data_IF_129908288021
#
_entry.id   IF_129908288021
#
_cell.length_a   1.000
_cell.length_b   1.000
_cell.length_c   1.000
_cell.angle_alpha   90.00
_cell.angle_beta   90.00
_cell.angle_gamma   90.00
#
_symmetry.space_group_name_H-M   'P 1'
#
loop_
_entity.id
_entity.type
_entity.pdbx_description
1 polymer ?
#
# COMPACT_ATOMS: atom_id res chain seq x y z
N UNK A 1 -20.69 -33.23 14.89
CA UNK A 1 -21.66 -31.54 15.22
C UNK A 1 -21.18 -31.00 13.58
N UNK A 2 -22.15 -30.60 13.77
CA UNK A 2 -22.67 -29.83 12.26
C UNK A 2 -22.50 -27.98 12.16
N UNK A 3 -21.52 -27.49 12.25
CA UNK A 3 -21.32 -26.15 11.45
C UNK A 3 -21.40 -25.50 10.53
N UNK A 4 -22.76 -24.36 10.59
CA UNK A 4 -23.47 -23.79 9.20
C UNK A 4 -22.73 -22.24 10.02
N UNK A 5 -21.72 -21.52 9.19
CA UNK A 5 -21.27 -20.46 9.15
C UNK A 5 -22.58 -19.69 7.59
N UNK A 6 -22.71 -18.89 8.26
CA UNK A 6 -23.43 -17.68 6.84
C UNK A 6 -22.48 -17.24 5.95
N UNK A 7 -23.17 -17.22 4.25
CA UNK A 7 -22.44 -16.65 3.48
C UNK A 7 -22.03 -15.07 4.02
N UNK A 8 -22.78 -14.10 4.84
CA UNK A 8 -22.33 -13.04 5.22
C UNK A 8 -21.03 -12.75 6.56
N UNK A 9 -20.49 -14.12 6.74
CA UNK A 9 -19.58 -14.04 7.55
C UNK A 9 -18.17 -14.57 6.11
N UNK A 10 -18.24 -14.99 4.99
CA UNK A 10 -17.60 -15.11 4.27
C UNK A 10 -16.03 -14.11 4.03
N UNK A 11 -16.15 -12.33 3.94
CA UNK A 11 -15.16 -11.98 4.61
C UNK A 11 -14.02 -12.23 5.37
N UNK A 12 -14.62 -12.31 6.53
CA UNK A 12 -13.74 -12.58 7.53
C UNK A 12 -13.28 -14.05 7.98
N UNK A 13 -14.03 -14.92 7.06
CA UNK A 13 -12.93 -16.07 6.97
C UNK A 13 -11.50 -15.71 5.54
N UNK A 14 -12.64 -14.81 4.37
CA UNK A 14 -11.25 -14.64 3.72
C UNK A 14 -9.82 -14.04 4.56
N UNK A 15 -9.91 -12.91 5.18
CA UNK A 15 -8.65 -12.26 5.89
C UNK A 15 -8.40 -12.81 6.65
N UNK A 16 -9.30 -14.57 7.37
CA UNK A 16 -8.41 -15.75 7.96
C UNK A 16 -7.59 -16.24 7.40
N UNK A 17 -7.98 -16.63 6.01
CA UNK A 17 -7.35 -17.20 5.00
C UNK A 17 -5.80 -16.48 4.76
N UNK A 18 -6.37 -15.49 4.53
CA UNK A 18 -4.82 -14.50 3.95
C UNK A 18 -3.76 -14.33 4.92
N UNK A 19 -4.46 -14.60 6.75
CA UNK A 19 -3.12 -14.89 8.14
C UNK A 19 -3.09 -16.07 8.30
N UNK A 20 -3.28 -17.38 7.41
CA UNK A 20 -2.65 -18.13 7.20
C UNK A 20 -1.07 -18.62 6.33
N UNK A 21 -0.58 -18.36 7.42
CA UNK A 21 0.90 -18.77 6.91
C UNK A 21 1.48 -20.21 6.76
N UNK A 22 1.42 -20.64 5.29
CA UNK A 22 1.49 -22.14 4.95
C UNK A 22 2.88 -22.72 4.42
N UNK A 23 3.81 -21.65 4.94
CA UNK A 23 5.31 -21.65 4.70
C UNK A 23 6.20 -22.78 6.07
N UNK A 24 5.31 -22.54 7.15
CA UNK A 24 5.75 -23.14 8.32
C UNK A 24 5.18 -24.98 7.89
N UNK A 25 5.62 -25.46 8.19
CA UNK A 25 5.38 -27.29 8.32
C UNK A 25 4.58 -27.51 9.48
N UNK A 26 4.21 -26.57 10.59
CA UNK A 26 3.28 -27.02 11.47
C UNK A 26 2.29 -25.74 11.82
N UNK A 27 2.18 -25.72 10.62
CA UNK A 27 0.93 -24.09 10.15
C UNK A 27 -0.32 -24.91 10.85
N UNK A 28 -1.30 -24.52 11.90
CA UNK A 28 -2.79 -25.10 12.38
C UNK A 28 -3.30 -23.91 12.61
N UNK A 29 -4.91 -24.22 12.48
CA UNK A 29 -5.85 -22.74 13.15
C UNK A 29 -5.99 -23.75 14.42
N UNK A 30 -6.11 -22.96 15.49
CA UNK A 30 -6.85 -23.63 16.74
C UNK A 30 -8.36 -23.11 16.19
N UNK A 31 -9.13 -23.99 16.80
CA UNK A 31 -10.77 -23.52 16.89
C UNK A 31 -11.65 -23.96 18.24
N UNK A 32 -12.32 -23.18 18.36
CA UNK A 32 -12.92 -23.07 19.96
C UNK A 32 -14.23 -23.07 19.39
N UNK A 33 -15.23 -23.93 20.18
CA UNK A 33 -16.72 -24.10 20.00
C UNK A 33 -17.26 -23.77 21.31
N UNK A 34 -18.27 -22.57 21.39
CA UNK A 34 -19.12 -22.39 22.23
C UNK A 34 -20.51 -22.75 22.16
N UNK A 35 -21.18 -23.56 23.18
CA UNK A 35 -22.47 -24.11 22.66
C UNK A 35 -23.68 -23.04 23.24
N UNK A 36 -23.31 -21.99 24.30
CA UNK A 36 -24.03 -21.51 24.87
C UNK A 36 -24.55 -19.86 24.21
N UNK A 37 -23.16 -19.59 23.75
CA UNK A 37 -23.19 -18.28 22.83
C UNK A 37 -23.26 -18.61 21.56
N UNK A 38 -22.99 -19.80 21.13
CA UNK A 38 -23.32 -20.77 19.81
C UNK A 38 -22.09 -19.96 18.72
N UNK A 39 -21.04 -20.00 19.18
CA UNK A 39 -19.90 -19.17 18.78
C UNK A 39 -18.51 -20.31 17.96
N UNK A 40 -18.25 -19.91 17.09
CA UNK A 40 -17.47 -20.23 16.41
C UNK A 40 -15.81 -19.41 16.53
N UNK A 41 -14.64 -19.46 17.03
CA UNK A 41 -13.46 -19.01 17.35
C UNK A 41 -12.40 -19.65 16.51
N UNK A 42 -11.83 -18.95 15.53
CA UNK A 42 -10.79 -19.42 14.96
C UNK A 42 -9.75 -18.75 15.45
N UNK A 43 -7.84 -19.10 15.68
CA UNK A 43 -7.31 -18.51 15.81
C UNK A 43 -6.09 -18.98 14.94
N UNK A 44 -5.27 -18.26 14.44
CA UNK A 44 -4.28 -18.37 12.98
C UNK A 44 -3.23 -17.39 13.21
N UNK A 45 -2.23 -17.90 12.64
CA UNK A 45 -0.90 -16.84 12.43
C UNK A 45 0.22 -17.66 13.64
N UNK A 46 1.45 -16.83 13.82
CA UNK A 46 2.41 -17.45 15.29
C UNK A 46 2.60 -16.41 16.02
N UNK A 47 2.42 -16.73 17.31
CA UNK A 47 3.17 -15.87 18.37
C UNK A 47 4.18 -14.98 17.87
N UNK A 48 4.26 -13.30 18.72
CA UNK A 48 2.91 -12.96 18.94
C UNK A 48 1.68 -11.99 17.92
N UNK A 49 2.66 -12.70 16.54
CA UNK A 49 1.26 -12.09 15.43
C UNK A 49 -0.06 -12.93 15.11
N UNK A 50 -0.54 -13.46 15.76
CA UNK A 50 -1.44 -14.05 15.63
C UNK A 50 -2.69 -13.22 15.64
N UNK A 51 -4.11 -14.30 15.09
CA UNK A 51 -5.46 -13.07 14.43
C UNK A 51 -6.55 -14.13 15.04
N UNK A 52 -7.28 -13.55 15.75
CA UNK A 52 -8.58 -14.32 16.41
C UNK A 52 -9.92 -13.65 15.88
N UNK A 53 -10.83 -14.57 14.63
CA UNK A 53 -11.85 -14.43 14.57
C UNK A 53 -13.00 -14.80 15.74
N UNK A 54 -14.28 -14.53 15.62
CA UNK A 54 -14.93 -15.32 16.78
C UNK A 54 -16.92 -14.48 15.41
N UNK A 55 -16.86 -15.94 15.50
CA UNK A 55 -18.35 -15.77 14.15
C UNK A 55 -19.88 -16.52 14.93
N UNK A 56 -20.71 -15.59 15.10
CA UNK A 56 -22.01 -16.28 15.74
C UNK A 56 -22.44 -17.16 14.68
N UNK A 57 -22.67 -18.36 14.88
CA UNK A 57 -22.84 -19.49 14.02
C UNK A 57 -24.67 -19.71 13.17
N UNK A 58 -24.94 -19.86 12.49
CA UNK A 58 -26.30 -20.04 11.91
C UNK A 58 -27.28 -21.46 12.92
N UNK A 59 -28.47 -20.51 13.36
CA UNK A 59 -29.40 -21.55 14.26
C UNK A 59 -29.69 -23.28 13.74
N UNK A 60 -29.71 -23.03 12.87
CA UNK A 60 -29.22 -24.26 11.30
C UNK A 60 -28.08 -25.39 11.89
N UNK A 61 -26.94 -24.75 12.96
CA UNK A 61 -26.04 -25.19 13.59
C UNK A 61 -26.28 -26.19 14.32
N UNK A 62 -25.95 -27.95 14.82
CA UNK A 62 -26.53 -29.00 15.12
C UNK A 62 -25.39 -29.74 16.19
N UNK A 63 -26.01 -30.04 17.61
CA UNK A 63 -24.42 -30.68 17.89
C UNK A 63 -23.82 -30.19 18.26
N UNK A 64 -23.26 -28.97 18.75
CA UNK A 64 -22.76 -28.25 19.09
C UNK A 64 -22.34 -28.06 20.46
N UNK A 65 -21.13 -28.49 20.80
CA UNK A 65 -20.80 -28.87 22.09
C UNK A 65 -19.38 -27.62 22.12
N UNK A 66 -18.92 -27.38 23.47
CA UNK A 66 -17.82 -26.65 24.57
C UNK A 66 -16.69 -27.70 23.92
N UNK A 67 -15.71 -27.41 22.81
CA UNK A 67 -14.32 -27.68 22.36
C UNK A 67 -13.47 -26.99 22.18
N UNK A 68 -11.84 -27.49 22.02
CA UNK A 68 -10.96 -26.61 21.84
C UNK A 68 -10.41 -28.20 21.09
N UNK A 69 -9.41 -27.69 19.73
CA UNK A 69 -8.63 -28.68 18.38
C UNK A 69 -8.32 -27.65 17.54
N UNK A 70 -7.32 -28.25 17.10
CA UNK A 70 -6.97 -27.58 15.98
C UNK A 70 -7.24 -28.16 14.30
N UNK A 71 -7.07 -27.22 13.16
CA UNK A 71 -7.40 -28.20 11.90
C UNK A 71 -5.87 -27.71 10.76
N UNK A 72 -5.43 -27.97 9.89
CA UNK A 72 -4.35 -27.98 9.63
C UNK A 72 -4.93 -27.00 8.71
N UNK A 73 -3.37 -26.05 8.74
CA UNK A 73 -3.50 -24.59 8.20
C UNK A 73 -4.05 -24.43 6.78
N UNK A 74 -3.37 -25.34 5.75
CA UNK A 74 -3.74 -25.63 4.47
C UNK A 74 -4.63 -25.98 4.35
N UNK A 75 -5.50 -26.76 4.94
CA UNK A 75 -6.84 -27.19 5.04
C UNK A 75 -7.51 -25.70 5.14
N UNK A 76 -7.56 -25.40 6.32
CA UNK A 76 -8.39 -24.28 6.93
C UNK A 76 -8.23 -23.08 5.52
N UNK A 77 -6.87 -22.59 5.32
CA UNK A 77 -6.85 -21.74 3.92
C UNK A 77 -7.61 -21.66 2.60
N UNK A 78 -8.04 -23.01 2.57
CA UNK A 78 -9.03 -23.23 1.63
C UNK A 78 -10.32 -23.36 1.72
N UNK A 79 -10.67 -23.54 3.12
CA UNK A 79 -11.97 -23.44 3.07
C UNK A 79 -12.80 -22.70 1.94
N UNK A 80 -13.20 -21.51 1.99
CA UNK A 80 -13.80 -19.96 1.02
C UNK A 80 -13.62 -20.68 0.02
N UNK A 81 -13.18 -21.77 -0.81
CA UNK A 81 -12.51 -21.97 -2.10
C UNK A 81 -13.37 -23.41 -2.17
N UNK A 82 -14.12 -24.05 -0.97
CA UNK A 82 -14.92 -24.92 -1.55
C UNK A 82 -16.57 -24.69 -1.60
N UNK A 83 -16.75 -23.40 -1.59
CA UNK A 83 -17.81 -23.16 -1.32
C UNK A 83 -18.08 -22.05 -2.18
N UNK A 84 -19.72 -21.61 -2.80
CA UNK A 84 -19.83 -20.83 -3.71
C UNK A 84 -20.10 -19.23 -2.99
N UNK A 85 -19.33 -18.69 -3.88
CA UNK A 85 -19.71 -17.09 -3.05
C UNK A 85 -21.35 -16.73 -2.32
N UNK A 86 -22.28 -16.93 -2.57
CA UNK A 86 -23.49 -16.75 -1.53
C UNK A 86 -24.13 -17.98 -0.67
N UNK A 87 -23.28 -19.05 -0.87
CA UNK A 87 -23.51 -19.85 0.02
C UNK A 87 -23.44 -19.98 1.01
N UNK A 88 -23.57 -20.14 2.16
CA UNK A 88 -23.25 -21.13 3.70
C UNK A 88 -22.09 -22.34 3.91
N UNK A 89 -21.20 -21.88 4.52
CA UNK A 89 -19.76 -22.65 4.51
C UNK A 89 -20.86 -23.25 5.79
N UNK A 90 -20.94 -24.93 5.09
CA UNK A 90 -20.88 -26.16 5.76
C UNK A 90 -20.14 -27.04 6.32
N UNK A 91 -19.45 -26.76 8.06
CA UNK A 91 -18.49 -27.65 8.26
C UNK A 91 -18.81 -28.87 9.30
N UNK A 92 -18.70 -30.43 8.79
CA UNK A 92 -19.58 -31.80 9.73
C UNK A 92 -18.15 -31.87 10.11
N UNK A 93 -17.81 -31.66 11.56
CA UNK A 93 -17.10 -32.71 12.30
C UNK A 93 -17.50 -33.78 12.77
N UNK A 94 -17.18 -35.05 12.64
CA UNK A 94 -17.13 -36.24 12.71
C UNK A 94 -16.09 -37.06 13.98
N UNK A 95 -16.50 -37.87 15.05
CA UNK A 95 -15.70 -38.24 15.70
C UNK A 95 -15.81 -40.01 15.45
N UNK A 96 -14.52 -40.56 14.95
CA UNK A 96 -14.31 -42.02 14.81
C UNK A 96 -14.41 -42.76 16.00
N UNK A 97 -14.91 -44.00 16.54
CA UNK A 97 -15.20 -44.69 17.53
C UNK A 97 -13.45 -44.94 18.06
N UNK A 98 -12.64 -44.67 17.95
CA UNK A 98 -11.16 -43.97 18.67
C UNK A 98 -10.93 -43.12 19.11
N UNK A 99 -11.86 -42.49 18.78
CA UNK A 99 -11.85 -41.06 19.47
C UNK A 99 -11.45 -39.39 18.51
N UNK A 100 -10.60 -40.04 17.66
CA UNK A 100 -10.29 -39.22 16.36
C UNK A 100 -11.37 -38.20 15.69
N UNK A 101 -11.27 -36.82 15.90
CA UNK A 101 -12.10 -35.99 15.13
C UNK A 101 -11.61 -35.82 13.81
N UNK A 102 -12.57 -35.61 12.68
CA UNK A 102 -12.41 -34.77 11.70
C UNK A 102 -13.32 -33.76 11.36
N UNK A 103 -13.05 -33.02 10.70
CA UNK A 103 -13.58 -31.92 9.78
C UNK A 103 -13.65 -32.38 8.84
N UNK A 104 -14.66 -32.63 7.91
CA UNK A 104 -15.58 -32.59 6.65
C UNK A 104 -16.21 -31.40 5.96
N UNK A 105 -16.19 -31.44 4.87
CA UNK A 105 -17.06 -30.88 3.94
C UNK A 105 -17.29 -31.42 2.55
N UNK A 106 -18.51 -30.93 1.89
CA UNK A 106 -18.75 -31.63 0.39
C UNK A 106 -18.17 -30.38 -0.60
N UNK A 107 -17.32 -30.55 -1.77
CA UNK A 107 -16.73 -29.68 -2.53
C UNK A 107 -17.82 -30.06 -3.85
N UNK A 108 -18.61 -29.22 -4.12
CA UNK A 108 -19.25 -28.69 -4.98
C UNK A 108 -19.15 -27.84 -6.55
N UNK A 109 -17.68 -27.29 -6.33
CA UNK A 109 -17.53 -26.23 -6.93
C UNK A 109 -17.02 -27.56 -8.49
N UNK A 110 -16.58 -27.96 -8.49
CA UNK A 110 -16.73 -28.93 -9.59
C UNK A 110 -17.94 -28.92 -10.63
N UNK A 111 -18.76 -29.46 -9.99
CA UNK A 111 -20.49 -29.81 -10.62
C UNK A 111 -20.69 -28.41 -11.27
N UNK A 112 -20.35 -27.28 -11.08
CA UNK A 112 -20.64 -25.68 -11.79
C UNK A 112 -20.03 -25.84 -13.03
N UNK A 113 -18.81 -26.45 -13.56
CA UNK A 113 -18.13 -26.12 -14.36
C UNK A 113 -18.42 -27.75 -15.56
N UNK A 114 -18.68 -28.66 -14.79
CA UNK A 114 -19.20 -29.84 -15.58
C UNK A 114 -19.90 -30.55 -15.58
N UNK A 115 -21.14 -30.98 -16.05
CA UNK A 115 -22.18 -31.60 -14.86
C UNK A 115 -22.00 -33.18 -15.24
N UNK A 116 -21.02 -33.88 -15.52
CA UNK A 116 -20.46 -35.08 -15.26
C UNK A 116 -19.51 -35.47 -14.04
N UNK A 117 -19.21 -33.75 -13.52
CA UNK A 117 -18.52 -33.96 -12.48
C UNK A 117 -19.12 -34.77 -11.02
N UNK A 118 -18.47 -35.17 -10.14
CA UNK A 118 -19.14 -35.50 -8.87
C UNK A 118 -18.85 -34.54 -7.91
N UNK A 119 -19.55 -34.11 -6.67
CA UNK A 119 -19.20 -33.53 -5.29
C UNK A 119 -18.05 -34.44 -5.06
N UNK A 120 -16.75 -33.74 -4.57
CA UNK A 120 -15.50 -34.30 -3.59
C UNK A 120 -15.90 -34.31 -2.06
N UNK A 121 -15.24 -35.22 -1.63
CA UNK A 121 -15.38 -35.40 0.27
C UNK A 121 -13.93 -34.55 0.61
N UNK A 122 -13.96 -33.68 0.98
CA UNK A 122 -12.97 -33.06 1.65
C UNK A 122 -13.02 -33.19 3.09
N UNK A 123 -11.65 -34.23 3.74
CA UNK A 123 -11.40 -34.11 5.45
C UNK A 123 -10.13 -34.18 5.78
N UNK A 124 -10.12 -33.56 6.77
CA UNK A 124 -9.11 -33.20 7.85
C UNK A 124 -9.23 -33.87 8.94
N UNK A 125 -8.19 -34.01 9.17
CA UNK A 125 -8.02 -35.09 11.01
C UNK A 125 -7.57 -33.73 11.85
N UNK A 126 -8.26 -33.78 12.79
CA UNK A 126 -8.07 -32.65 13.94
C UNK A 126 -6.88 -33.14 14.75
N UNK A 127 -6.72 -32.06 14.87
CA UNK A 127 -5.21 -32.15 15.71
C UNK A 127 -5.65 -31.50 17.34
N UNK A 128 -4.82 -31.22 18.08
CA UNK A 128 -4.93 -30.79 19.84
C UNK A 128 -4.99 -29.53 19.10
N UNK A 129 -5.44 -28.36 20.27
CA UNK A 129 -5.51 -27.23 20.16
C UNK A 129 -4.12 -26.65 20.32
N UNK A 130 -3.57 -25.71 19.48
CA UNK A 130 -2.32 -25.17 19.95
C UNK A 130 -2.05 -24.46 21.10
N UNK A 131 -1.20 -24.59 21.87
CA UNK A 131 -0.95 -24.13 23.41
C UNK A 131 -0.98 -22.67 22.98
N UNK A 132 0.11 -21.91 22.34
CA UNK A 132 0.75 -20.85 21.50
C UNK A 132 -0.49 -19.94 21.52
N UNK A 133 -1.87 -20.37 20.64
CA UNK A 133 -2.78 -19.71 20.55
C UNK A 133 -4.03 -19.90 21.86
N UNK A 134 -3.81 -20.32 22.85
CA UNK A 134 -4.77 -20.53 23.52
C UNK A 134 -3.80 -19.70 24.62
N UNK A 135 -2.86 -19.67 24.81
CA UNK A 135 -2.04 -18.44 25.48
C UNK A 135 -2.29 -16.88 25.10
N UNK A 136 -1.84 -16.55 23.40
CA UNK A 136 -2.58 -15.72 23.10
C UNK A 136 -4.21 -15.64 23.36
N UNK A 137 -5.08 -16.32 23.51
CA UNK A 137 -6.10 -15.83 23.47
C UNK A 137 -6.58 -15.00 24.96
N UNK A 138 -5.98 -16.01 26.03
CA UNK A 138 -5.74 -15.71 27.31
C UNK A 138 -4.84 -14.04 27.51
N UNK A 139 -3.87 -13.77 27.37
CA UNK A 139 -2.94 -12.66 27.15
C UNK A 139 -3.88 -11.64 26.74
N UNK A 140 -4.71 -11.72 25.60
CA UNK A 140 -5.91 -10.56 24.79
C UNK A 140 -6.68 -10.08 25.73
N UNK A 141 -7.08 -11.77 26.24
CA UNK A 141 -8.18 -10.74 27.74
C UNK A 141 -7.76 -9.96 28.66
N UNK A 142 -6.62 -9.74 29.21
CA UNK A 142 -5.89 -9.18 30.41
C UNK A 142 -5.26 -8.08 29.77
N UNK A 143 -5.13 -7.91 28.19
CA UNK A 143 -4.41 -6.78 27.32
C UNK A 143 -5.23 -5.23 27.54
N UNK A 144 -4.20 -4.56 28.36
CA UNK A 144 -4.76 -3.18 28.47
C UNK A 144 -4.76 -2.56 26.87
N UNK A 145 -5.82 -2.00 26.94
CA UNK A 145 -6.12 -1.25 25.49
C UNK A 145 -6.67 -0.13 25.77
N UNK A 146 -6.55 1.03 24.57
CA UNK A 146 -8.00 2.22 24.75
C UNK A 146 -8.63 1.75 23.39
N UNK A 147 -9.82 2.41 23.87
CA UNK A 147 -10.97 2.29 23.16
C UNK A 147 -11.16 3.41 22.04
N UNK A 148 -11.45 3.47 21.31
CA UNK A 148 -12.11 4.50 20.04
C UNK A 148 -12.55 4.04 19.48
N UNK A 149 -13.89 5.33 18.74
CA UNK A 149 -14.84 5.25 17.89
C UNK A 149 -14.31 4.71 16.55
N UNK A 150 -14.79 3.55 15.63
CA UNK A 150 -14.75 3.30 14.70
C UNK A 150 -14.31 4.47 13.62
N UNK A 151 -15.15 5.38 13.86
CA UNK A 151 -14.92 7.05 12.90
C UNK A 151 -13.62 7.18 13.46
N UNK A 152 -13.09 7.43 13.96
CA UNK A 152 -11.57 7.83 14.84
C UNK A 152 -10.98 7.37 14.07
N UNK A 153 -10.91 5.87 14.06
CA UNK A 153 -10.11 4.85 13.07
C UNK A 153 -10.01 5.00 11.44
N UNK A 154 -10.93 5.28 11.64
CA UNK A 154 -11.27 5.50 9.61
C UNK A 154 -10.43 6.91 9.06
N UNK A 155 -10.64 7.93 10.61
CA UNK A 155 -10.14 8.62 10.28
C UNK A 155 -8.67 8.94 10.17
N UNK A 156 -7.92 8.24 11.48
CA UNK A 156 -6.30 7.75 11.18
C UNK A 156 -5.88 6.87 9.91
N UNK A 157 -6.82 5.89 9.54
CA UNK A 157 -6.37 5.10 8.27
C UNK A 157 -6.25 6.09 7.45
N UNK A 158 -7.27 7.37 6.53
CA UNK A 158 -7.61 8.27 6.07
C UNK A 158 -5.95 9.18 5.91
N UNK A 159 -5.79 9.83 7.10
CA UNK A 159 -4.37 10.37 7.27
C UNK A 159 -3.28 9.49 7.03
N UNK A 160 -2.97 8.05 7.35
CA UNK A 160 -1.94 7.43 6.82
C UNK A 160 -1.84 7.38 5.39
N UNK A 161 -3.55 6.81 4.73
CA UNK A 161 -3.21 7.26 3.24
C UNK A 161 -2.75 8.05 2.29
N UNK A 162 -3.21 9.54 3.05
CA UNK A 162 -2.66 10.74 2.60
C UNK A 162 -1.19 10.85 2.51
N UNK A 163 -0.68 10.01 3.66
CA UNK A 163 1.02 10.28 3.50
C UNK A 163 1.42 9.12 2.87
N UNK A 164 1.16 8.32 2.09
CA UNK A 164 1.70 7.14 1.09
C UNK A 164 2.47 7.77 0.18
N UNK A 165 3.76 7.21 -0.07
CA UNK A 165 4.25 6.44 0.45
C UNK A 165 4.98 6.82 1.94
N UNK A 166 5.30 5.89 2.75
CA UNK A 166 5.54 5.91 4.30
C UNK A 166 6.20 4.42 4.84
N UNK A 167 7.25 4.11 5.00
CA UNK A 167 7.24 3.02 6.37
C UNK A 167 6.69 3.09 7.05
N UNK A 168 6.97 4.34 8.29
CA UNK A 168 6.58 4.18 9.61
C UNK A 168 5.67 5.81 8.94
N UNK A 169 4.74 5.63 10.10
CA UNK A 169 3.78 6.67 10.48
C UNK A 169 3.70 6.88 12.39
N UNK A 170 3.92 7.75 12.73
CA UNK A 170 3.49 7.71 14.00
C UNK A 170 2.82 9.19 14.20
N UNK A 171 1.28 8.89 15.08
CA UNK A 171 0.50 9.76 15.87
C UNK A 171 0.46 10.00 16.58
N UNK A 172 1.32 10.80 17.27
CA UNK A 172 1.57 11.34 18.98
C UNK A 172 0.75 12.08 19.42
N UNK A 173 -0.18 11.32 20.57
CA UNK A 173 -1.20 12.57 21.04
C UNK A 173 -0.43 13.54 21.95
N UNK A 174 0.65 12.96 22.89
CA UNK A 174 1.15 14.03 23.82
C UNK A 174 2.25 14.98 22.73
N UNK A 175 2.31 14.93 22.25
CA UNK A 175 3.34 16.09 21.25
C UNK A 175 2.34 17.07 20.37
N UNK A 176 1.26 16.18 20.14
CA UNK A 176 0.29 16.42 18.84
C UNK A 176 0.83 16.36 17.71
N UNK A 177 1.59 15.58 17.06
CA UNK A 177 2.25 15.87 15.84
C UNK A 177 1.94 13.97 15.06
N UNK A 178 2.45 14.24 13.95
CA UNK A 178 2.29 13.46 12.86
C UNK A 178 3.81 13.17 12.86
N UNK A 179 4.65 11.95 12.64
CA UNK A 179 5.90 12.03 12.47
C UNK A 179 5.66 11.03 10.76
N UNK A 180 6.34 10.85 10.23
CA UNK A 180 6.36 10.08 8.79
C UNK A 180 8.13 9.76 8.55
N UNK A 181 8.50 8.45 8.39
CA UNK A 181 9.02 7.85 7.90
C UNK A 181 9.59 7.55 6.79
N UNK A 182 10.09 8.24 5.32
CA UNK A 182 10.01 7.32 3.90
C UNK A 182 11.41 7.39 3.58
N UNK A 183 11.89 6.27 2.94
CA UNK A 183 13.26 6.19 2.57
C UNK A 183 14.75 6.52 3.65
N UNK A 184 14.14 5.63 4.99
CA UNK A 184 14.97 6.48 5.82
C UNK A 184 14.99 7.70 6.59
N UNK A 185 14.63 8.76 5.62
CA UNK A 185 14.48 10.10 6.45
C UNK A 185 13.02 10.53 6.94
N UNK A 186 13.23 11.55 8.13
CA UNK A 186 11.82 11.53 8.76
C UNK A 186 11.66 13.09 8.44
N UNK A 187 9.99 13.31 9.14
CA UNK A 187 9.44 14.36 8.64
C UNK A 187 8.53 14.72 10.39
N UNK A 188 8.74 15.87 10.62
CA UNK A 188 7.31 16.02 11.75
C UNK A 188 6.44 17.11 10.91
N UNK A 189 5.84 16.98 11.25
CA UNK A 189 3.95 17.67 10.70
C UNK A 189 3.21 17.86 12.39
N UNK A 190 2.78 18.65 12.07
CA UNK A 190 1.34 19.14 13.11
C UNK A 190 0.39 17.83 12.84
N UNK A 191 -0.41 17.40 13.62
CA UNK A 191 -1.75 16.69 13.40
C UNK A 191 -2.79 17.01 12.73
N UNK A 192 -3.44 16.97 11.86
CA UNK A 192 -4.86 17.39 11.40
C UNK A 192 -5.80 18.35 12.32
N UNK A 193 -5.82 19.35 11.62
CA UNK A 193 -7.29 19.75 12.67
C UNK A 193 -8.47 18.81 12.56
N UNK A 194 -8.90 18.76 14.01
CA UNK A 194 -9.96 18.33 14.51
C UNK A 194 -9.81 16.70 14.40
N UNK A 195 -8.80 16.43 14.66
CA UNK A 195 -8.09 14.97 14.94
C UNK A 195 -7.83 14.53 16.36
N UNK A 196 -8.96 14.07 16.93
CA UNK A 196 -8.15 13.68 18.22
C UNK A 196 -8.12 11.94 18.24
N UNK A 197 -6.90 12.11 19.09
CA UNK A 197 -5.92 10.56 18.84
C UNK A 197 -6.81 10.01 20.28
N UNK A 198 -6.76 8.55 20.41
CA UNK A 198 -7.36 8.05 21.33
C UNK A 198 -6.10 7.39 22.60
N UNK A 199 -4.95 7.20 21.53
CA UNK A 199 -3.68 6.74 21.91
C UNK A 199 -2.22 7.30 20.76
N UNK A 200 -1.46 7.58 21.09
CA UNK A 200 -0.25 7.58 20.57
C UNK A 200 -0.17 6.29 19.64
N UNK A 201 -0.32 6.19 18.55
CA UNK A 201 -0.11 5.00 17.62
C UNK A 201 1.12 5.11 16.70
N UNK A 202 1.63 4.25 15.85
CA UNK A 202 2.71 4.24 14.95
C UNK A 202 2.24 2.78 13.84
N UNK A 203 1.84 3.44 12.88
CA UNK A 203 1.40 2.15 11.91
C UNK A 203 2.40 2.28 10.36
N UNK A 204 2.32 0.98 10.11
CA UNK A 204 3.38 0.51 8.98
C UNK A 204 2.04 0.45 7.97
N UNK A 205 2.84 0.48 6.46
CA UNK A 205 1.40 0.22 5.18
C UNK A 205 0.81 -1.11 5.57
N UNK A 206 1.50 -2.43 6.53
CA UNK A 206 0.73 -3.43 6.26
C UNK A 206 -0.38 -3.11 7.32
N UNK A 207 0.20 -2.25 8.73
CA UNK A 207 -0.83 -2.20 9.97
C UNK A 207 -2.17 -1.46 9.21
N UNK A 208 -1.66 -0.27 8.18
CA UNK A 208 -3.36 0.45 7.61
C UNK A 208 -3.67 -0.26 6.85
N UNK A 209 -3.43 -1.10 6.22
CA UNK A 209 -3.90 -2.10 5.48
C UNK A 209 -4.58 -3.05 6.59
N UNK A 210 -4.34 -3.33 7.33
CA UNK A 210 -5.04 -4.75 8.26
C UNK A 210 -6.18 -3.77 9.21
N UNK A 211 -5.75 -2.26 9.61
CA UNK A 211 -6.74 -1.56 10.35
C UNK A 211 -8.24 -1.15 8.98
N UNK A 212 -7.56 -0.67 7.96
CA UNK A 212 -8.79 -0.41 6.66
C UNK A 212 -9.38 -1.74 7.14
N UNK A 213 -8.97 -2.94 6.63
CA UNK A 213 -9.87 -3.85 6.32
C UNK A 213 -10.75 -4.25 7.67
N UNK A 214 -10.62 -4.02 8.58
CA UNK A 214 -10.69 -3.94 10.70
C UNK A 214 -12.32 -3.27 10.54
N UNK A 215 -11.96 -2.38 10.08
CA UNK A 215 -13.15 -1.31 9.81
C UNK A 215 -14.27 -1.70 9.18
N UNK A 216 -13.76 -2.01 8.21
CA UNK A 216 -15.00 -2.73 6.93
C UNK A 216 -15.73 -3.61 7.44
N UNK A 217 -14.76 -4.63 7.55
CA UNK A 217 -15.56 -6.43 8.56
C UNK A 217 -16.26 -6.24 10.10
N UNK A 218 -16.26 -5.28 10.57
CA UNK A 218 -16.36 -5.07 12.11
C UNK A 218 -17.99 -4.34 11.64
N UNK A 219 -19.11 -5.23 12.78
CA UNK A 219 -20.46 -4.32 12.76
C UNK A 219 -19.80 -3.26 14.28
N UNK A 220 -19.10 -3.41 15.08
CA UNK A 220 -18.92 -2.89 16.21
C UNK A 220 -18.81 -1.40 15.41
N UNK A 221 -19.19 -0.26 16.47
CA UNK A 221 -18.76 1.18 16.20
C UNK A 221 -17.43 1.55 17.16
N UNK A 222 -16.70 0.52 18.41
CA UNK A 222 -15.85 0.75 18.94
C UNK A 222 -14.79 -0.38 18.60
N UNK A 223 -13.27 -0.23 18.43
CA UNK A 223 -11.97 -0.66 18.54
C UNK A 223 -11.38 -0.41 19.71
N UNK A 224 -10.51 -1.84 19.90
CA UNK A 224 -9.79 -1.56 21.14
C UNK A 224 -8.22 -1.56 20.38
N UNK A 225 -7.17 -0.54 21.29
CA UNK A 225 -6.06 -0.44 20.28
C UNK A 225 -4.82 -0.53 21.63
N UNK A 226 -4.33 -1.58 21.17
CA UNK A 226 -2.72 -1.60 22.28
C UNK A 226 -1.68 -1.75 21.49
N UNK A 227 -0.61 -0.63 21.47
CA UNK A 227 0.99 -0.72 21.01
C UNK A 227 2.09 -1.37 22.20
N UNK A 228 2.79 -2.09 22.26
CA UNK A 228 3.30 -2.93 23.16
C UNK A 228 4.95 -3.27 22.68
N UNK A 229 5.53 -2.20 22.58
CA UNK A 229 7.18 -2.34 22.20
C UNK A 229 6.66 -2.87 20.29
N UNK A 230 7.08 -3.78 19.95
CA UNK A 230 6.90 -3.91 18.22
C UNK A 230 6.04 -4.71 17.70
N UNK A 231 5.18 -4.84 18.92
CA UNK A 231 3.43 -5.00 18.41
C UNK A 231 2.70 -3.80 18.93
N UNK A 232 1.29 -3.79 17.79
CA UNK A 232 0.38 -3.17 17.50
C UNK A 232 -1.05 -4.45 17.74
N UNK A 233 -1.88 -4.65 18.53
CA UNK A 233 -3.28 -4.76 18.81
C UNK A 233 -4.37 -4.68 18.48
N UNK A 234 -5.16 -4.57 17.66
CA UNK A 234 -6.44 -3.93 17.28
C UNK A 234 -7.30 -5.07 17.54
N UNK A 235 -8.15 -4.54 18.71
CA UNK A 235 -9.44 -5.29 18.43
C UNK A 235 -11.15 -5.08 18.33
N UNK A 236 -11.79 -5.89 17.35
CA UNK A 236 -12.84 -5.63 17.20
C UNK A 236 -14.04 -6.61 17.86
N UNK A 237 -15.07 -6.48 18.11
CA UNK A 237 -16.51 -7.85 18.41
C UNK A 237 -16.19 -9.10 17.41
N UNK A 238 -15.75 -9.18 16.39
CA UNK A 238 -15.65 -10.22 15.36
C UNK A 238 -14.54 -10.59 15.26
N UNK A 239 -13.15 -9.99 15.51
CA UNK A 239 -11.82 -9.97 14.79
C UNK A 239 -10.82 -8.88 15.63
N UNK A 240 -9.86 -9.93 16.44
CA UNK A 240 -8.48 -9.51 17.04
C UNK A 240 -7.41 -9.68 16.01
N UNK A 241 -6.72 -8.32 15.76
CA UNK A 241 -5.41 -8.57 15.06
C UNK A 241 -4.39 -8.29 15.38
N UNK A 242 -2.92 -9.22 15.41
CA UNK A 242 -1.82 -8.40 16.11
C UNK A 242 -0.76 -8.80 14.97
N UNK A 243 -0.28 -7.29 14.91
CA UNK A 243 0.96 -6.97 13.50
C UNK A 243 2.15 -6.73 14.10
N UNK A 244 3.05 -6.82 13.75
CA UNK A 244 4.02 -6.05 13.71
C UNK A 244 4.46 -4.94 13.13
N UNK A 245 5.15 -4.62 13.73
CA UNK A 245 5.73 -2.69 13.58
C UNK A 245 7.58 -2.88 14.29
N UNK A 246 7.94 -4.46 13.51
CA UNK A 246 9.82 -4.27 13.94
C UNK A 246 10.07 -3.32 12.95
N UNK A 247 11.52 -2.17 14.06
CA UNK A 247 12.25 -1.46 14.07
C UNK A 247 11.52 0.27 14.68
N UNK A 248 9.93 -0.22 15.09
CA UNK A 248 9.64 1.29 15.28
C UNK A 248 10.78 1.83 16.92
N UNK A 249 11.66 0.88 17.29
CA UNK A 249 12.43 1.66 18.57
C UNK A 249 13.26 2.38 17.52
N UNK A 250 13.95 1.78 16.20
CA UNK A 250 15.36 2.67 15.89
C UNK A 250 14.59 3.71 14.93
N UNK A 251 13.09 4.00 14.27
CA UNK A 251 12.47 5.03 13.94
C UNK A 251 12.18 6.16 15.18
N UNK A 252 11.52 6.01 16.17
CA UNK A 252 11.37 6.40 17.75
C UNK A 252 12.80 7.51 17.68
N UNK A 253 14.39 6.81 17.79
CA UNK A 253 15.88 7.64 17.86
C UNK A 253 15.98 8.20 16.78
N UNK A 254 15.37 7.77 15.44
CA UNK A 254 16.06 8.95 14.71
C UNK A 254 15.66 10.19 14.04
N UNK A 255 16.62 11.08 13.94
CA UNK A 255 16.15 13.03 13.83
C UNK A 255 16.09 13.18 12.17
N UNK A 256 15.23 14.30 12.25
CA UNK A 256 15.55 14.80 10.96
C UNK A 256 16.29 15.13 10.53
N UNK A 257 17.28 14.52 9.22
CA UNK A 257 18.49 15.36 8.48
C UNK A 257 18.17 16.58 8.38
N UNK A 258 18.41 17.65 8.51
CA UNK A 258 18.80 18.65 7.56
C UNK A 258 19.32 19.01 6.35
N UNK A 259 18.69 18.90 5.18
CA UNK A 259 18.10 18.86 3.60
C UNK A 259 18.69 20.29 3.03
N UNK A 260 19.83 20.36 2.49
CA UNK A 260 19.95 21.66 1.83
C UNK A 260 19.17 21.18 0.38
N UNK A 261 18.41 22.32 -0.03
CA UNK A 261 18.09 22.61 -1.56
C UNK A 261 19.07 23.77 -2.03
N UNK A 262 19.60 22.85 -3.41
CA UNK A 262 19.92 23.79 -4.00
C UNK A 262 19.19 24.36 -4.78
N UNK A 263 18.29 23.81 -5.73
CA UNK A 263 17.38 24.41 -6.84
C UNK A 263 15.81 23.39 -6.66
N UNK A 264 15.08 24.37 -7.25
CA UNK A 264 13.66 23.79 -7.20
C UNK A 264 12.90 24.12 -8.49
N UNK A 265 12.07 23.30 -9.15
CA UNK A 265 11.81 22.89 -10.35
C UNK A 265 9.97 22.80 -10.39
N UNK A 266 8.83 23.17 -10.40
CA UNK A 266 8.34 22.25 -11.14
C UNK A 266 7.86 22.15 -12.39
N UNK A 267 7.24 20.64 -12.95
CA UNK A 267 7.32 20.34 -14.19
C UNK A 267 6.19 18.74 -13.96
N UNK A 268 5.88 18.65 -14.98
CA UNK A 268 5.16 17.62 -15.33
C UNK A 268 5.44 16.35 -15.24
N UNK A 269 5.41 15.61 -14.55
CA UNK A 269 6.59 14.53 -13.81
C UNK A 269 5.61 13.29 -15.04
N UNK A 270 4.72 13.24 -15.90
CA UNK A 270 3.87 12.45 -16.37
C UNK A 270 5.13 12.23 -18.18
N UNK A 271 5.01 13.59 -18.30
CA UNK A 271 5.52 14.19 -19.83
C UNK A 271 7.36 13.74 -19.14
N UNK A 272 7.94 13.94 -18.02
CA UNK A 272 9.02 13.57 -17.89
C UNK A 272 9.08 11.76 -17.71
N UNK A 273 8.79 11.24 -17.11
CA UNK A 273 7.84 9.65 -17.48
C UNK A 273 8.48 8.92 -18.72
N UNK A 274 7.42 9.55 -19.66
CA UNK A 274 6.72 9.25 -20.58
C UNK A 274 7.90 9.24 -21.90
N UNK A 275 8.74 10.12 -21.90
CA UNK A 275 9.84 10.03 -22.79
C UNK A 275 10.78 9.25 -22.75
N UNK A 276 11.17 9.06 -21.39
CA UNK A 276 11.90 7.89 -20.65
C UNK A 276 11.65 6.60 -20.94
N UNK A 277 10.22 6.59 -20.76
CA UNK A 277 9.75 5.13 -21.22
C UNK A 277 9.70 4.99 -22.48
N UNK A 278 9.60 5.43 -23.51
CA UNK A 278 9.63 5.20 -24.75
C UNK A 278 10.88 4.66 -25.14
N UNK A 279 11.89 5.58 -24.79
CA UNK A 279 13.45 5.49 -25.00
C UNK A 279 13.74 4.49 -24.42
N UNK A 280 13.30 3.66 -23.23
CA UNK A 280 13.35 2.18 -22.38
C UNK A 280 12.50 1.23 -23.18
N UNK A 281 11.62 1.72 -23.47
CA UNK A 281 11.07 0.41 -23.98
C UNK A 281 11.44 -0.25 -25.91
N UNK A 282 11.60 1.00 -26.30
CA UNK A 282 12.03 0.68 -27.55
C UNK A 282 13.74 0.77 -28.11
N UNK A 283 14.12 1.01 -27.17
CA UNK A 283 15.84 1.20 -27.72
C UNK A 283 16.39 0.10 -26.58
N UNK A 284 16.82 -1.35 -27.02
CA UNK A 284 17.32 -1.91 -26.15
C UNK A 284 18.98 -1.82 -25.18
N UNK A 285 19.45 -0.70 -25.83
CA UNK A 285 21.14 0.00 -25.69
C UNK A 285 20.47 0.97 -24.72
N UNK A 286 19.92 1.89 -24.78
CA UNK A 286 19.43 2.88 -23.58
C UNK A 286 19.14 2.34 -22.23
N UNK A 287 17.93 1.38 -22.72
CA UNK A 287 17.73 0.40 -21.32
C UNK A 287 18.87 -0.28 -20.94
N UNK A 288 19.80 -0.89 -21.00
CA UNK A 288 21.08 -1.20 -20.70
C UNK A 288 21.92 -0.79 -20.26
N UNK A 289 21.98 0.91 -21.02
CA UNK A 289 23.26 1.48 -20.02
C UNK A 289 22.62 2.37 -18.65
N UNK A 290 21.11 2.05 -18.66
CA UNK A 290 20.69 3.13 -17.79
C UNK A 290 21.15 4.18 -17.09
N UNK A 291 21.37 5.26 -17.98
CA UNK A 291 22.14 6.70 -18.23
C UNK A 291 20.89 7.61 -18.66
N UNK A 292 20.98 8.47 -17.99
CA UNK A 292 20.16 9.75 -18.49
C UNK A 292 20.22 10.73 -18.11
N UNK A 293 19.93 12.25 -18.66
CA UNK A 293 20.89 13.44 -17.91
C UNK A 293 19.60 14.16 -18.18
N UNK A 294 19.68 14.88 -16.73
CA UNK A 294 18.51 15.81 -16.48
C UNK A 294 19.17 17.59 -16.13
N UNK A 295 18.43 18.02 -17.73
CA UNK A 295 19.15 19.68 -18.02
C UNK A 295 18.25 20.52 -16.56
N UNK A 296 18.70 21.35 -15.69
CA UNK A 296 18.09 22.21 -15.43
C UNK A 296 18.76 23.58 -15.66
N UNK A 297 18.15 24.28 -16.71
CA UNK A 297 18.32 26.21 -16.51
C UNK A 297 17.07 27.00 -15.83
N UNK A 298 17.37 28.41 -16.09
CA UNK A 298 16.80 29.20 -15.69
C UNK A 298 14.84 28.93 -15.56
N UNK A 299 14.63 28.27 -16.81
CA UNK A 299 13.10 28.94 -17.00
C UNK A 299 12.85 27.52 -17.77
N UNK A 300 14.11 26.95 -17.93
CA UNK A 300 13.92 25.42 -19.36
C UNK A 300 14.54 24.16 -18.59
N UNK A 301 14.03 23.40 -18.67
CA UNK A 301 14.72 21.91 -17.92
C UNK A 301 14.69 20.82 -19.36
N UNK A 302 15.45 19.69 -19.73
CA UNK A 302 15.32 19.18 -20.61
C UNK A 302 16.05 17.54 -20.18
N UNK A 303 15.30 16.46 -20.79
CA UNK A 303 16.22 15.53 -20.71
C UNK A 303 16.70 14.88 -21.64
N UNK A 304 17.88 14.50 -21.68
CA UNK A 304 18.60 14.31 -22.28
C UNK A 304 19.23 12.49 -22.30
N UNK A 305 19.14 11.78 -23.67
CA UNK A 305 19.67 9.91 -23.45
C UNK A 305 20.85 10.33 -24.67
N UNK A 306 22.46 10.45 -24.30
CA UNK A 306 23.23 10.13 -25.15
C UNK A 306 24.39 8.73 -25.33
N UNK A 307 23.43 8.07 -25.16
CA UNK A 307 23.54 6.34 -25.58
C UNK A 307 24.37 6.08 -27.21
N UNK A 308 25.54 6.00 -27.66
CA UNK A 308 25.70 6.11 -28.94
C UNK A 308 24.82 4.61 -29.47
N UNK A 309 24.26 4.45 -30.62
CA UNK A 309 24.56 5.47 -31.85
C UNK A 309 23.02 6.69 -31.67
N UNK A 310 22.32 6.68 -30.33
CA UNK A 310 21.21 7.51 -29.82
C UNK A 310 21.88 8.66 -29.26
N UNK A 311 21.27 9.97 -29.73
CA UNK A 311 21.37 11.12 -29.05
C UNK A 311 19.89 11.98 -29.18
N UNK A 312 19.53 11.77 -27.91
CA UNK A 312 17.82 12.30 -27.75
C UNK A 312 17.91 13.57 -26.60
N UNK A 313 17.04 14.54 -26.85
CA UNK A 313 16.67 15.88 -26.49
C UNK A 313 15.14 15.79 -26.20
N UNK A 314 14.54 16.25 -25.38
CA UNK A 314 13.21 16.50 -24.92
C UNK A 314 13.20 17.41 -23.57
N UNK A 315 13.33 18.90 -24.56
CA UNK A 315 13.08 19.77 -23.30
C UNK A 315 11.25 19.64 -22.60
N UNK A 316 11.20 19.91 -21.31
CA UNK A 316 9.92 19.51 -20.27
C UNK A 316 9.85 21.24 -20.40
N UNK A 317 8.52 20.73 -20.17
CA UNK A 317 7.85 22.05 -19.78
C UNK A 317 7.72 22.98 -18.20
N UNK A 318 8.13 23.59 -18.15
CA UNK A 318 8.69 24.44 -16.72
C UNK A 318 7.41 25.31 -15.75
N UNK A 319 6.49 25.11 -14.86
CA UNK A 319 5.75 26.17 -14.09
C UNK A 319 5.81 26.65 -13.42
N UNK A 320 7.35 26.67 -12.79
CA UNK A 320 7.47 27.52 -11.59
C UNK A 320 9.23 26.76 -10.87
N UNK A 321 10.02 27.98 -11.19
CA UNK A 321 11.34 27.84 -10.97
C UNK A 321 11.53 28.30 -9.77
N UNK A 322 12.08 27.84 -7.99
CA UNK A 322 12.50 28.74 -6.86
C UNK A 322 13.48 29.39 -6.96
N UNK A 323 13.78 30.27 -5.95
CA UNK A 323 14.41 31.20 -6.39
C UNK A 323 15.96 30.78 -5.50
N UNK A 324 17.45 30.11 -6.79
CA UNK A 324 18.63 29.92 -6.13
C UNK A 324 19.30 30.62 -6.67
N UNK A 325 20.36 30.97 -5.98
CA UNK A 325 21.74 31.99 -6.82
C UNK A 325 22.18 31.40 -8.19
N UNK A 326 23.72 32.23 -8.93
CA UNK A 326 23.22 31.83 -10.32
C UNK A 326 24.21 30.34 -10.91
N UNK A 327 23.07 29.50 -10.91
CA UNK A 327 23.88 28.50 -11.67
C UNK A 327 22.97 28.27 -12.77
N UNK A 328 23.36 29.11 -13.67
CA UNK A 328 23.23 29.33 -14.77
C UNK A 328 23.14 27.52 -15.93
N UNK A 329 22.08 26.83 -15.62
CA UNK A 329 22.17 25.66 -16.71
C UNK A 329 23.12 24.56 -15.43
N UNK A 330 22.58 23.54 -15.33
CA UNK A 330 23.47 22.22 -14.60
C UNK A 330 22.67 21.16 -15.24
N UNK A 331 24.10 20.13 -15.62
CA UNK A 331 23.39 18.92 -16.09
C UNK A 331 23.77 17.79 -14.89
N UNK A 332 22.77 17.06 -14.96
CA UNK A 332 22.83 15.81 -13.65
C UNK A 332 22.56 14.87 -14.71
N UNK A 333 23.42 13.50 -14.36
CA UNK A 333 23.28 12.85 -14.21
C UNK A 333 22.47 11.88 -13.09
N UNK A 334 21.25 10.74 -13.92
CA UNK A 334 20.53 9.94 -13.04
C UNK A 334 20.33 8.61 -13.72
N UNK A 335 19.53 7.60 -12.84
CA UNK A 335 19.04 6.22 -13.39
C UNK A 335 17.65 6.58 -13.70
N UNK A 336 17.20 6.21 -14.89
CA UNK A 336 16.02 6.69 -15.66
C UNK A 336 15.49 4.97 -14.63
N UNK A 337 15.55 3.81 -14.04
CA UNK A 337 15.22 3.14 -13.62
C UNK A 337 14.41 3.47 -11.98
N UNK A 338 14.90 4.21 -11.28
CA UNK A 338 14.73 4.99 -10.49
C UNK A 338 13.95 5.87 -10.54
N UNK A 339 13.75 6.59 -11.52
CA UNK A 339 12.84 7.04 -11.98
C UNK A 339 11.38 6.17 -12.62
N UNK A 340 11.46 5.43 -13.44
CA UNK A 340 10.66 4.64 -13.38
C UNK A 340 9.98 3.96 -12.24
N UNK A 341 10.35 3.75 -11.31
CA UNK A 341 9.92 3.58 -9.81
C UNK A 341 8.65 4.12 -8.82
N UNK A 342 9.05 5.73 -9.55
CA UNK A 342 8.37 6.34 -9.25
C UNK A 342 7.07 6.17 -8.77
N UNK A 343 6.14 6.29 -8.09
CA UNK A 343 4.68 6.00 -8.43
C UNK A 343 3.58 7.63 -8.14
N UNK A 344 3.36 7.58 -9.09
CA UNK A 344 2.71 9.02 -9.32
C UNK A 344 1.26 8.70 -8.59
N UNK A 345 1.13 9.07 -7.53
CA UNK A 345 -0.07 9.30 -6.93
C UNK A 345 -1.53 9.53 -6.87
N UNK A 346 -1.64 10.71 -8.06
CA UNK A 346 -3.06 10.71 -8.85
C UNK A 346 -2.30 11.50 -10.08
N UNK A 347 -3.67 11.56 -10.83
CA UNK A 347 -3.44 12.41 -12.57
C UNK A 347 -3.09 13.77 -12.15
N UNK A 348 -3.89 14.37 -10.99
CA UNK A 348 -4.28 16.32 -11.06
C UNK A 348 -2.92 16.43 -10.29
N UNK A 349 -1.98 15.68 -9.38
CA UNK A 349 -0.63 15.82 -8.77
C UNK A 349 0.37 15.96 -9.65
N UNK A 350 0.38 15.13 -10.77
CA UNK A 350 1.49 14.83 -11.56
C UNK A 350 1.89 15.87 -12.72
N UNK A 351 0.79 17.01 -12.49
CA UNK A 351 0.72 18.20 -13.89
C UNK A 351 2.10 18.66 -12.97
N UNK A 352 1.83 19.03 -11.69
CA UNK A 352 2.67 20.53 -11.15
C UNK A 352 3.44 19.43 -10.13
N UNK A 353 4.01 18.83 -10.04
CA UNK A 353 5.03 18.27 -9.49
C UNK A 353 6.28 19.12 -8.97
N UNK A 354 6.19 19.17 -7.89
CA UNK A 354 7.61 20.08 -7.36
C UNK A 354 9.27 18.99 -7.38
N UNK A 355 10.07 19.45 -8.31
CA UNK A 355 11.38 18.61 -8.28
C UNK A 355 12.34 19.42 -7.62
N UNK A 356 12.65 19.08 -6.50
CA UNK A 356 14.07 19.75 -5.73
C UNK A 356 15.54 18.83 -6.02
N UNK A 357 16.53 19.16 -5.97
CA UNK A 357 18.10 18.64 -6.16
C UNK A 357 18.17 19.48 -4.94
N UNK A 358 18.96 18.43 -4.07
CA UNK A 358 19.28 18.72 -2.58
C UNK A 358 20.33 17.89 -2.20
N UNK A 359 20.85 18.25 -1.72
CA UNK A 359 22.59 18.20 -0.99
C UNK A 359 22.17 17.26 0.51
N UNK A 360 22.47 16.53 0.60
CA UNK A 360 22.19 15.63 2.07
C UNK A 360 23.27 15.89 3.09
N UNK A 361 23.42 15.40 4.19
CA UNK A 361 24.27 15.80 5.38
C UNK A 361 25.46 15.68 5.04
N UNK A 362 25.44 13.91 3.96
CA UNK A 362 26.92 13.65 3.54
C UNK A 362 27.22 13.94 2.40
N UNK A 363 26.85 15.04 1.68
CA UNK A 363 27.69 15.98 0.49
C UNK A 363 27.04 14.88 -0.89
N UNK A 364 25.97 14.32 -0.34
CA UNK A 364 25.62 13.43 -1.86
C UNK A 364 24.48 14.64 -2.73
N UNK A 365 24.32 13.94 -4.08
CA UNK A 365 23.05 15.28 -4.73
C UNK A 365 21.96 14.03 -4.84
N UNK A 366 21.27 14.92 -4.11
CA UNK A 366 19.92 13.93 -4.77
C UNK A 366 18.31 14.83 -5.06
N UNK A 367 17.87 14.03 -6.04
CA UNK A 367 16.41 14.51 -6.97
C UNK A 367 15.17 13.85 -5.86
N UNK A 368 14.86 15.00 -5.00
CA UNK A 368 13.51 14.73 -4.32
C UNK A 368 11.93 14.89 -5.22
N UNK A 369 11.35 14.21 -5.42
CA UNK A 369 9.99 14.26 -6.10
C UNK A 369 8.86 14.85 -5.06
N UNK A 370 8.30 15.48 -5.25
CA UNK A 370 6.74 15.87 -4.04
C UNK A 370 5.63 16.16 -4.96
N UNK A 371 4.26 15.68 -4.70
CA UNK A 371 3.76 15.98 -4.79
C UNK A 371 2.61 17.57 -4.38
N UNK A 372 3.17 17.93 -3.19
CA UNK A 372 2.83 19.18 -2.91
C UNK A 372 3.79 20.11 -2.32
N UNK A 373 3.46 21.57 -3.09
CA UNK A 373 4.51 22.27 -2.89
C UNK A 373 4.78 22.84 -1.39
N UNK A 374 4.12 22.58 -0.01
CA UNK A 374 4.06 22.33 1.23
C UNK A 374 5.13 21.47 1.69
N UNK A 375 4.91 20.39 1.20
CA UNK A 375 5.36 19.23 1.53
C UNK A 375 7.34 19.61 1.77
N UNK A 376 8.17 18.33 2.86
CA UNK A 376 9.01 19.59 3.48
C UNK A 376 10.46 18.05 3.11
N UNK A 377 9.32 16.90 3.09
CA UNK A 377 9.95 15.67 2.80
C UNK A 377 9.66 14.98 1.65
N UNK A 378 10.67 14.81 0.91
CA UNK A 378 10.14 14.05 -0.61
C UNK A 378 9.28 12.41 -0.63
N UNK A 379 8.68 12.53 -1.33
CA UNK A 379 7.82 10.86 -1.80
C UNK A 379 8.51 9.88 -2.51
N UNK A 380 9.61 10.31 -3.03
CA UNK A 380 10.49 9.42 -3.60
C UNK A 380 12.13 10.52 -3.96
N UNK A 381 13.23 9.88 -4.03
CA UNK A 381 14.45 10.09 -3.54
C UNK A 381 15.15 9.63 -4.67
N UNK A 382 16.21 10.26 -5.71
CA UNK A 382 16.76 9.50 -7.03
C UNK A 382 18.32 9.93 -6.66
N UNK A 383 19.00 8.82 -6.83
CA UNK A 383 20.42 9.57 -6.75
C UNK A 383 20.96 9.92 -8.11
N UNK A 384 21.38 11.27 -8.39
CA UNK A 384 22.18 12.18 -8.95
C UNK A 384 23.58 12.89 -8.69
N UNK A 385 24.05 12.43 -9.94
CA UNK A 385 25.66 12.86 -9.93
C UNK A 385 26.01 14.27 -11.18
N UNK A 386 26.32 14.99 -10.69
CA UNK A 386 26.98 16.26 -11.64
C UNK A 386 27.55 16.52 -12.56
N UNK A 387 27.14 16.36 -13.83
CA UNK A 387 27.95 15.83 -15.34
C UNK A 387 27.81 17.02 -16.14
N UNK A 388 28.59 17.89 -15.87
CA UNK A 388 29.01 18.88 -16.95
C UNK A 388 29.89 18.71 -18.36
N UNK A 389 29.62 17.60 -18.13
CA UNK A 389 31.19 17.28 -19.51
C UNK A 389 30.06 17.39 -21.23
N UNK A 390 29.08 16.65 -21.01
CA UNK A 390 28.10 16.76 -21.71
C UNK A 390 27.02 18.28 -22.08
N UNK A 391 27.53 19.36 -21.10
CA UNK A 391 26.71 20.08 -20.98
C UNK A 391 26.53 20.96 -22.39
N UNK A 392 27.35 21.39 -23.22
CA UNK A 392 27.43 22.13 -24.29
C UNK A 392 26.73 21.27 -25.92
N UNK A 393 27.19 19.83 -25.37
CA UNK A 393 26.44 19.32 -26.43
C UNK A 393 24.89 19.27 -26.39
N UNK A 394 24.25 19.38 -25.11
CA UNK A 394 22.96 19.74 -24.74
C UNK A 394 22.51 20.03 -25.01
N UNK A 395 23.01 21.53 -24.74
CA UNK A 395 22.40 22.93 -25.05
C UNK A 395 22.15 23.35 -26.57
N UNK A 396 23.11 22.73 -27.00
CA UNK A 396 22.92 23.50 -28.82
C UNK A 396 22.31 22.26 -29.02
N UNK A 397 21.35 21.17 -28.77
CA UNK A 397 20.72 19.91 -29.29
C UNK A 397 19.17 21.04 -28.83
N UNK A 398 18.91 21.45 -27.86
CA UNK A 398 18.18 22.27 -27.17
C UNK A 398 17.49 23.68 -28.43
N UNK A 399 19.18 24.12 -28.55
CA UNK A 399 18.87 25.62 -29.39
C UNK A 399 18.72 25.06 -31.16
N UNK A 400 18.84 23.86 -31.39
CA UNK A 400 18.35 23.48 -33.05
C UNK A 400 17.24 22.88 -32.71
N UNK A 401 16.37 22.74 -31.50
CA UNK A 401 15.05 22.50 -31.72
C UNK A 401 13.91 23.72 -31.94
N UNK A 402 14.25 24.52 -31.23
CA UNK A 402 13.71 26.02 -30.79
C UNK A 402 14.18 26.76 -32.43
N UNK A 403 14.76 26.92 -33.34
CA UNK A 403 15.56 26.98 -34.30
C UNK A 403 14.39 26.06 -35.64
N UNK A 404 14.22 25.14 -35.38
CA UNK A 404 13.57 24.28 -35.98
C UNK A 404 11.77 24.28 -35.93
N UNK A 405 11.37 24.80 -35.05
CA UNK A 405 10.34 24.60 -34.33
C UNK A 405 9.56 26.65 -35.18
N UNK A 406 10.57 27.43 -34.90
CA UNK A 406 10.26 29.22 -35.26
C UNK A 406 10.32 28.81 -36.75
N UNK A 407 11.04 27.99 -37.48
CA UNK A 407 10.88 27.77 -39.22
C UNK A 407 9.63 27.10 -39.67
N UNK A 408 8.77 26.87 -38.41
CA UNK A 408 7.72 25.90 -39.10
C UNK A 408 6.58 27.18 -40.01
N UNK A 409 5.92 27.42 -40.70
CA UNK A 409 4.78 28.00 -41.28
C UNK A 409 4.30 28.04 -40.14
N UNK A 410 3.23 29.16 -39.72
CA UNK A 410 2.01 29.18 -38.98
C UNK A 410 0.75 28.75 -39.65
N UNK A 411 0.32 27.32 -40.01
CA UNK A 411 -0.41 26.95 -40.55
C UNK A 411 -1.73 28.02 -40.54
N UNK A 412 -2.27 28.48 -41.77
CA UNK A 412 -3.20 29.52 -42.35
C UNK A 412 -4.06 29.51 -41.17
N UNK A 413 -4.74 30.14 -40.32
CA UNK A 413 -5.97 30.43 -39.72
C UNK A 413 -6.82 30.00 -40.75
N UNK A 414 -8.00 29.04 -40.36
CA UNK A 414 -8.79 28.55 -40.88
C UNK A 414 -9.79 29.65 -40.59
N UNK A 415 -9.98 30.51 -41.24
CA UNK A 415 -11.43 31.62 -41.46
C UNK A 415 -12.93 30.47 -40.87
N UNK A 416 -13.60 30.89 -40.14
CA UNK A 416 -14.34 29.85 -39.89
C UNK A 416 -15.26 30.15 -40.97
N UNK A 417 -15.59 29.46 -42.05
CA UNK A 417 -16.57 29.20 -42.98
C UNK A 417 -17.71 29.95 -42.03
N UNK A 418 -18.21 30.87 -42.15
CA UNK A 418 -19.71 31.16 -41.89
C UNK A 418 -20.87 30.11 -42.36
N UNK A 419 -21.54 29.42 -41.63
CA UNK A 419 -22.62 28.45 -42.09
C UNK A 419 -23.96 28.53 -41.71
N UNK A 420 -24.23 30.11 -41.49
CA UNK A 420 -25.72 29.98 -41.14
C UNK A 420 -26.45 30.72 -42.50
N UNK A 421 -26.85 30.98 -43.45
CA UNK A 421 -27.70 31.22 -44.34
C UNK A 421 -29.00 30.36 -43.89
N UNK A 422 -29.55 31.45 -43.17
CA UNK A 422 -31.40 30.84 -43.10
C UNK A 422 -31.50 31.38 -44.13
N UNK A 423 -31.91 30.54 -45.10
CA UNK A 423 -33.05 30.81 -46.19
C UNK A 423 -34.62 31.31 -45.64
N UNK A 424 -35.03 32.48 -45.61
CA UNK A 424 -36.29 32.75 -45.45
C UNK A 424 -37.16 32.48 -47.11
N UNK A 425 -38.23 32.50 -46.96
CA UNK A 425 -39.45 32.57 -47.93
C UNK A 425 -39.73 31.30 -49.10
N UNK A 426 -40.42 30.58 -48.26
CA UNK A 426 -42.06 30.45 -49.30
C UNK A 426 -43.12 29.42 -48.13
#
# INVERSE_FOLDING_TARGET
MNIIIPASKRPLLQTLSERIDTHYVDSAVTVLTDKADRTITFVCGQSPFCSEYLLILDKRSTGLKNKQFSIDGSFAKQLIHYFVEEQDIELKFDMSASGTMFVELVDTTALRTDDYQAAALRRCQCGDASDDHLQYLTDNQHRPTSTASKATIERIVHEAQDNVPFEFLELNKEKQCLRVQRQGEIEDKSLPQGLTLPVSLVLTPETTKHMTKLCRLTSGNEIEIAQQGETVTFKAPECTLTCSIAGVEAFYQKKPDPIRTLKYVALNLFAFKKELEHCFKNYGRIKKANDALLYLGENQAAIAVLTAPYEFVHPIHVFEVGQSKPHAGSLFRFSPRDLESIKIKNSLDAKKTRIDIFETSHGELKLGVYYSLKEKLPYDIIAIEKDERQLKKVLAMIESIETKQGETPTTVSEQQGDLFTFDDDD
#
